data_IF_909803594452
#
_entry.id   IF_909803594452
#
_cell.length_a   1.000
_cell.length_b   1.000
_cell.length_c   1.000
_cell.angle_alpha   90.00
_cell.angle_beta   90.00
_cell.angle_gamma   90.00
#
_symmetry.space_group_name_H-M   'P 1'
#
loop_
_entity.id
_entity.type
_entity.pdbx_description
1 polymer ?
#
# COMPACT_ATOMS: atom_id res chain seq x y z
N UNK A 1 4.51 -3.07 -18.46
CA UNK A 1 4.04 -4.79 -18.21
C UNK A 1 3.37 -4.66 -17.05
N UNK A 2 1.82 -4.92 -17.15
CA UNK A 2 0.97 -4.63 -16.50
C UNK A 2 0.68 -5.40 -14.99
N UNK A 3 0.09 -4.60 -13.89
CA UNK A 3 0.34 -5.34 -12.45
C UNK A 3 -0.46 -6.90 -12.55
N UNK A 4 -1.50 -7.22 -13.42
CA UNK A 4 -2.45 -8.12 -13.83
C UNK A 4 -1.51 -9.19 -14.19
N UNK A 5 -0.51 -8.66 -15.39
CA UNK A 5 0.13 -9.99 -15.66
C UNK A 5 1.32 -10.31 -14.47
N UNK A 6 2.43 -9.55 -13.95
CA UNK A 6 3.18 -9.63 -13.19
C UNK A 6 2.52 -10.65 -12.18
N UNK A 7 1.13 -10.61 -11.41
CA UNK A 7 0.23 -11.46 -10.59
C UNK A 7 -0.03 -12.53 -11.13
N UNK A 8 -0.54 -12.85 -12.08
CA UNK A 8 -0.63 -14.01 -13.13
C UNK A 8 0.53 -15.17 -13.11
N UNK A 9 1.58 -14.09 -13.15
CA UNK A 9 2.59 -15.02 -13.15
C UNK A 9 3.73 -15.35 -12.06
N UNK A 10 3.12 -15.27 -10.99
CA UNK A 10 3.59 -15.48 -9.63
C UNK A 10 2.89 -16.54 -9.30
N UNK A 11 3.40 -17.34 -7.82
CA UNK A 11 2.93 -17.82 -7.15
C UNK A 11 2.65 -18.00 -5.71
N UNK A 12 1.40 -18.38 -4.97
CA UNK A 12 1.23 -17.71 -3.65
C UNK A 12 2.25 -17.90 -2.90
N UNK A 13 3.03 -19.53 -2.44
CA UNK A 13 4.17 -19.74 -1.81
C UNK A 13 5.57 -18.76 -1.83
N UNK A 14 5.87 -18.15 -2.69
CA UNK A 14 6.78 -17.32 -2.85
C UNK A 14 6.42 -16.13 -2.55
N UNK A 15 5.10 -15.37 -2.97
CA UNK A 15 4.52 -13.88 -2.52
C UNK A 15 4.30 -14.36 -1.12
N UNK A 16 3.80 -15.69 -0.45
CA UNK A 16 3.56 -15.41 0.58
C UNK A 16 5.08 -15.49 1.65
N UNK A 17 6.16 -16.02 1.45
CA UNK A 17 7.60 -15.71 1.56
C UNK A 17 7.40 -13.97 1.29
N UNK A 18 7.59 -13.78 0.45
CA UNK A 18 8.14 -12.40 0.26
C UNK A 18 7.53 -11.58 1.22
N UNK A 19 6.49 -11.37 1.64
CA UNK A 19 5.64 -10.79 2.52
C UNK A 19 5.55 -10.60 3.80
N UNK A 20 6.19 -11.86 4.05
CA UNK A 20 6.56 -12.26 5.88
C UNK A 20 8.05 -11.96 6.16
N UNK A 21 8.84 -11.74 4.69
CA UNK A 21 10.16 -11.47 4.94
C UNK A 21 10.20 -9.99 4.76
N UNK A 22 9.29 -9.03 4.55
CA UNK A 22 9.26 -7.78 4.41
C UNK A 22 8.58 -7.39 5.67
N UNK A 23 7.45 -7.95 5.65
CA UNK A 23 6.42 -7.52 6.72
C UNK A 23 6.15 -8.66 8.03
N UNK A 24 7.16 -9.22 8.84
CA UNK A 24 7.21 -10.32 9.88
C UNK A 24 5.37 -10.72 10.59
N UNK A 25 5.57 -9.53 10.87
CA UNK A 25 4.33 -9.41 11.47
C UNK A 25 2.97 -9.60 11.02
N UNK A 26 2.72 -9.35 9.55
CA UNK A 26 1.16 -10.02 8.65
C UNK A 26 1.67 -11.57 8.54
N UNK A 27 2.55 -11.99 9.19
CA UNK A 27 2.10 -13.88 9.35
C UNK A 27 0.81 -14.16 9.69
N UNK A 28 0.31 -13.65 10.20
CA UNK A 28 -0.96 -13.56 11.22
C UNK A 28 -2.00 -13.42 10.26
N UNK A 29 -1.47 -12.68 9.42
CA UNK A 29 -3.29 -12.08 8.09
C UNK A 29 -2.76 -12.74 6.69
N UNK A 30 -1.92 -13.99 6.57
CA UNK A 30 -1.19 -14.52 5.14
C UNK A 30 -2.71 -15.08 4.52
N UNK A 31 -3.86 -15.56 5.18
CA UNK A 31 -4.95 -16.24 4.76
C UNK A 31 -5.55 -14.82 3.81
N UNK A 32 -5.90 -13.75 4.73
CA UNK A 32 -6.27 -12.90 4.12
C UNK A 32 -5.37 -12.50 2.62
N UNK A 33 -4.89 -12.10 2.58
CA UNK A 33 -3.78 -12.14 1.98
C UNK A 33 -4.08 -13.35 0.50
N UNK A 34 -3.84 -14.26 0.69
CA UNK A 34 -4.07 -15.56 -0.01
C UNK A 34 -5.69 -15.15 -0.96
N UNK A 35 -6.48 -14.59 -0.22
CA UNK A 35 -7.53 -14.62 -0.73
C UNK A 35 -7.92 -13.49 -1.79
N UNK A 36 -7.41 -12.47 -1.58
CA UNK A 36 -6.91 -10.98 -2.38
C UNK A 36 -6.22 -11.68 -3.49
N UNK A 37 -5.12 -12.19 -3.37
CA UNK A 37 -4.37 -12.85 -4.55
C UNK A 37 -4.95 -13.82 -5.00
N UNK A 38 -5.74 -14.68 -4.99
CA UNK A 38 -6.80 -15.17 -5.69
C UNK A 38 -7.89 -14.60 -6.46
N UNK A 39 -8.18 -13.85 -5.51
CA UNK A 39 -9.18 -13.06 -6.36
C UNK A 39 -8.75 -11.67 -7.04
N UNK A 40 -7.84 -11.32 -7.07
CA UNK A 40 -7.06 -10.46 -8.19
C UNK A 40 -7.17 -11.05 -9.49
N UNK A 41 -6.35 -12.44 -9.53
CA UNK A 41 -6.08 -13.54 -10.63
C UNK A 41 -7.52 -13.93 -11.66
N UNK A 42 -8.83 -13.30 -10.84
CA UNK A 42 -10.13 -13.35 -11.63
C UNK A 42 -10.61 -12.52 -12.17
N UNK A 43 -10.43 -10.99 -11.74
CA UNK A 43 -10.55 -9.88 -11.83
C UNK A 43 -10.14 -9.49 -13.36
N UNK A 44 -11.08 -8.44 -13.67
CA UNK A 44 -10.65 -8.37 -15.00
C UNK A 44 -9.80 -6.38 -14.91
N UNK A 45 -8.68 -6.29 -15.48
CA UNK A 45 -8.44 -5.31 -15.34
C UNK A 45 -9.36 -3.89 -15.92
N UNK A 46 -9.49 -2.45 -15.29
CA UNK A 46 -9.51 -1.33 -15.87
C UNK A 46 -8.33 -0.34 -16.65
N UNK A 47 -8.61 0.17 -17.28
CA UNK A 47 -7.32 1.00 -17.60
C UNK A 47 -7.22 2.34 -16.51
N UNK A 48 -5.91 2.29 -16.60
CA UNK A 48 -5.41 3.45 -15.59
C UNK A 48 -4.43 4.54 -15.91
N UNK A 49 -4.09 5.75 -15.91
CA UNK A 49 -3.48 6.60 -16.79
C UNK A 49 -2.16 6.60 -15.56
N UNK A 50 -1.88 5.97 -14.64
CA UNK A 50 -1.03 5.74 -13.75
C UNK A 50 -0.19 4.47 -13.71
N UNK A 51 1.08 4.50 -13.58
CA UNK A 51 2.08 4.06 -13.00
C UNK A 51 2.48 3.30 -11.96
N UNK A 52 2.82 1.85 -11.75
CA UNK A 52 2.93 1.37 -10.45
C UNK A 52 4.46 2.04 -10.18
N UNK A 53 5.09 2.65 -9.25
CA UNK A 53 6.72 2.67 -8.85
C UNK A 53 6.44 2.31 -7.48
N UNK A 54 7.95 1.29 -7.13
CA UNK A 54 8.35 0.77 -5.53
C UNK A 54 9.91 1.69 -5.74
N UNK A 55 9.62 2.41 -4.93
CA UNK A 55 11.37 2.64 -4.02
C UNK A 55 11.53 2.25 -2.43
N UNK A 56 12.40 1.92 -2.20
CA UNK A 56 12.71 2.12 -1.00
C UNK A 56 12.89 3.85 -0.49
N UNK A 57 12.00 4.60 0.60
CA UNK A 57 12.32 5.42 1.12
C UNK A 57 12.44 5.75 2.80
N UNK A 58 13.10 6.84 2.83
CA UNK A 58 13.73 6.51 4.85
C UNK A 58 12.19 7.20 5.55
N UNK A 59 12.02 6.46 6.82
CA UNK A 59 11.31 6.22 7.32
C UNK A 59 11.47 8.82 8.14
N UNK A 60 10.05 9.02 8.15
CA UNK A 60 10.71 10.54 8.79
C UNK A 60 10.98 10.48 10.59
N UNK A 61 10.58 9.28 11.27
CA UNK A 61 11.05 9.73 12.29
C UNK A 61 12.27 9.14 12.26
N UNK A 62 12.76 7.68 11.52
CA UNK A 62 13.80 7.00 11.61
C UNK A 62 14.58 7.01 10.29
N UNK A 63 15.29 7.78 10.13
CA UNK A 63 16.42 8.19 9.01
C UNK A 63 17.02 6.93 8.47
N UNK A 64 17.55 5.74 9.49
CA UNK A 64 18.26 4.71 9.42
C UNK A 64 17.16 3.56 8.94
N UNK A 65 15.84 3.48 9.27
CA UNK A 65 15.13 3.06 8.45
C UNK A 65 14.56 3.23 7.18
N UNK A 66 14.59 2.05 6.27
CA UNK A 66 13.87 2.37 5.15
C UNK A 66 12.73 1.05 5.02
N UNK A 67 11.88 1.51 4.34
CA UNK A 67 10.50 0.88 3.75
C UNK A 67 10.28 0.89 2.28
N UNK A 68 9.77 -0.27 1.78
CA UNK A 68 9.45 -0.17 0.50
C UNK A 68 8.07 0.50 0.39
N UNK A 69 8.28 1.65 -0.36
CA UNK A 69 6.73 2.63 -0.63
C UNK A 69 6.08 2.41 -1.94
N UNK A 70 5.16 2.00 -2.02
CA UNK A 70 4.24 1.84 -3.32
C UNK A 70 2.90 2.99 -3.93
N UNK A 71 4.12 3.42 -5.01
CA UNK A 71 3.25 4.68 -5.10
C UNK A 71 2.75 4.99 -7.09
N UNK A 72 1.56 6.06 -7.06
CA UNK A 72 1.49 5.98 -8.59
C UNK A 72 2.25 6.95 -8.82
N UNK A 73 2.84 6.91 -10.46
CA UNK A 73 3.24 8.26 -11.35
C UNK A 73 2.49 8.41 -12.65
N UNK A 74 2.22 9.57 -12.92
CA UNK A 74 1.72 9.67 -14.08
C UNK A 74 2.75 10.75 -14.91
N UNK A 75 2.51 10.56 -16.22
CA UNK A 75 3.62 11.27 -17.17
C UNK A 75 3.32 12.68 -17.21
N UNK A 76 4.36 13.35 -16.89
CA UNK A 76 4.33 14.50 -16.95
C UNK A 76 4.19 15.21 -15.61
N UNK A 77 3.89 14.12 -14.44
CA UNK A 77 3.64 15.19 -13.09
C UNK A 77 5.02 15.04 -12.53
N UNK A 78 5.27 15.58 -11.70
CA UNK A 78 6.43 15.42 -10.61
C UNK A 78 6.22 15.43 -9.44
N UNK A 79 5.23 15.02 -9.12
CA UNK A 79 4.33 14.36 -8.10
C UNK A 79 4.20 13.25 -7.87
N UNK A 80 4.18 12.34 -6.58
CA UNK A 80 3.88 10.81 -6.57
C UNK A 80 2.31 10.60 -5.80
N UNK A 81 1.58 9.71 -6.35
CA UNK A 81 0.35 9.62 -5.66
C UNK A 81 -0.12 8.66 -5.25
N UNK A 82 -0.80 8.51 -3.95
CA UNK A 82 -1.04 7.77 -2.94
C UNK A 82 -2.05 7.04 -4.25
N UNK A 83 -2.02 5.05 -4.01
CA UNK A 83 -2.95 4.39 -4.52
C UNK A 83 -3.63 3.36 -3.33
N UNK A 84 -3.62 4.02 -2.64
CA UNK A 84 -4.60 2.86 -1.33
C UNK A 84 -6.31 2.76 -1.65
N UNK A 85 -6.80 4.05 -1.68
CA UNK A 85 -7.97 4.13 -2.08
C UNK A 85 -8.40 3.75 -3.73
N UNK A 86 -7.79 3.74 -4.39
CA UNK A 86 -7.79 3.30 -5.84
C UNK A 86 -8.20 1.77 -5.70
N UNK A 87 -9.51 1.49 -6.83
CA UNK A 87 -10.34 0.18 -7.05
C UNK A 87 -9.31 -0.79 -7.46
N UNK A 88 -9.21 -1.92 -6.82
CA UNK A 88 -8.13 -2.90 -7.83
C UNK A 88 -8.49 -3.38 -8.89
N UNK A 89 -9.37 -3.47 -9.88
CA UNK A 89 -9.41 -3.66 -11.18
C UNK A 89 -8.71 -2.61 -11.82
N UNK A 90 -8.35 -1.05 -11.36
CA UNK A 90 -7.72 -0.22 -11.48
C UNK A 90 -6.18 -0.51 -12.00
N UNK A 91 -6.11 -0.25 -10.43
CA UNK A 91 -4.70 -1.04 -10.04
C UNK A 91 -3.85 -2.50 -11.07
N UNK A 92 -4.97 -3.40 -11.31
CA UNK A 92 -4.63 -4.57 -12.49
C UNK A 92 -4.13 -3.84 -13.48
N UNK A 93 -5.02 -2.84 -14.02
CA UNK A 93 -4.92 -2.39 -15.43
C UNK A 93 -3.62 -1.22 -15.37
N UNK A 94 -2.86 -0.54 -13.81
CA UNK A 94 -2.26 0.30 -14.46
C UNK A 94 -0.22 -0.68 -14.94
N UNK A 95 0.64 -0.11 -15.18
CA UNK A 95 1.89 -0.44 -15.63
C UNK A 95 2.70 -0.61 -14.55
N UNK A 96 3.81 -1.00 -14.57
CA UNK A 96 4.88 -1.19 -13.49
C UNK A 96 6.32 -0.13 -14.42
N UNK A 97 6.61 0.43 -13.72
CA UNK A 97 7.37 1.29 -14.33
C UNK A 97 9.01 0.44 -14.42
N UNK A 98 9.55 1.34 -15.62
CA UNK A 98 10.56 0.45 -15.79
C UNK A 98 12.00 0.37 -15.18
N UNK A 99 11.92 1.43 -14.20
CA UNK A 99 12.99 1.11 -12.84
C UNK A 99 12.58 0.58 -11.92
N UNK A 100 11.38 -0.01 -11.72
CA UNK A 100 10.78 -0.73 -10.38
C UNK A 100 10.89 -2.58 -11.20
N UNK A 101 9.98 -2.57 -12.76
CA UNK A 101 10.83 -3.84 -13.11
C UNK A 101 11.96 -4.20 -13.51
N UNK A 102 12.98 -3.67 -13.34
CA UNK A 102 14.71 -3.68 -13.32
C UNK A 102 15.32 -3.54 -11.76
N UNK A 103 14.82 -3.13 -10.97
CA UNK A 103 14.99 -3.63 -9.37
C UNK A 103 14.70 -4.55 -8.82
N UNK A 104 13.42 -5.11 -9.13
CA UNK A 104 12.57 -5.67 -7.97
C UNK A 104 11.37 -6.65 -9.46
N UNK A 105 11.54 -8.51 -8.34
CA UNK A 105 11.04 -9.77 -9.18
C UNK A 105 9.72 -9.06 -9.41
N UNK A 106 9.11 -10.14 -10.09
CA UNK A 106 7.33 -10.14 -10.47
C UNK A 106 7.30 -10.29 -9.16
N UNK A 107 7.32 -11.45 -8.02
CA UNK A 107 7.03 -12.14 -6.49
C UNK A 107 6.86 -10.78 -5.62
N UNK A 108 8.30 -9.73 -5.45
CA UNK A 108 8.68 -8.77 -4.72
C UNK A 108 7.41 -7.84 -5.06
N UNK A 109 7.54 -7.52 -6.52
CA UNK A 109 6.20 -6.52 -6.85
C UNK A 109 4.72 -7.10 -6.43
N UNK A 110 4.28 -8.09 -7.21
CA UNK A 110 2.94 -8.84 -6.11
C UNK A 110 3.30 -8.30 -4.79
N UNK A 111 4.22 -8.79 -3.79
CA UNK A 111 3.98 -8.89 -2.35
C UNK A 111 3.36 -7.49 -2.02
N UNK A 112 4.55 -6.45 -2.77
CA UNK A 112 4.55 -5.02 -2.14
C UNK A 112 2.84 -4.36 -2.88
N UNK A 113 2.46 -4.92 -3.48
CA UNK A 113 1.36 -4.07 -3.92
C UNK A 113 0.34 -4.71 -3.05
N UNK A 114 0.15 -5.88 -2.99
CA UNK A 114 -0.49 -6.50 -2.04
C UNK A 114 -0.37 -6.19 -0.42
N UNK A 115 0.29 -6.04 -0.26
CA UNK A 115 0.57 -5.09 0.97
C UNK A 115 -0.04 -3.38 0.91
N UNK A 116 -0.04 -3.17 0.11
CA UNK A 116 -0.21 -1.62 -0.23
C UNK A 116 -1.98 -1.88 -0.52
N UNK A 117 -2.16 -2.26 -1.40
CA UNK A 117 -3.94 -3.18 -1.80
C UNK A 117 -4.56 -2.85 -0.54
N UNK A 118 -4.02 -4.04 0.68
CA UNK A 118 -4.73 -4.24 1.79
C UNK A 118 -4.57 -3.42 2.91
N UNK A 119 -3.75 -2.25 2.99
CA UNK A 119 -4.14 -1.23 3.91
C UNK A 119 -4.92 -1.07 4.70
N UNK A 120 -6.22 -0.96 4.87
CA UNK A 120 -7.62 -0.92 5.18
C UNK A 120 -8.00 -2.09 5.23
N UNK A 121 -8.02 -3.15 4.95
CA UNK A 121 -8.61 -4.33 4.76
C UNK A 121 -8.46 -5.59 3.63
N UNK A 122 -8.90 -6.68 3.92
CA UNK A 122 -8.56 -7.65 2.61
C UNK A 122 -9.91 -7.92 1.99
N UNK A 123 -10.91 -6.97 1.84
CA UNK A 123 -12.06 -6.78 1.15
C UNK A 123 -12.31 -5.12 0.14
N UNK A 124 -12.66 -5.29 -0.87
CA UNK A 124 -12.89 -3.67 -1.03
C UNK A 124 -14.05 -3.19 -0.89
N UNK A 125 -15.05 -3.93 -0.58
CA UNK A 125 -15.78 -2.99 0.73
C UNK A 125 -15.17 -2.56 2.17
N UNK A 126 -14.64 -2.88 2.74
CA UNK A 126 -13.44 -2.21 3.92
C UNK A 126 -12.72 -1.20 3.15
N UNK A 127 -12.37 -0.77 2.28
CA UNK A 127 -11.78 0.51 1.56
C UNK A 127 -12.75 1.45 1.29
N UNK A 128 -13.72 0.84 0.69
CA UNK A 128 -14.70 1.48 0.33
C UNK A 128 -15.46 2.35 1.40
N UNK A 129 -15.21 2.03 2.74
CA UNK A 129 -15.99 2.10 3.83
C UNK A 129 -15.06 3.29 4.52
N UNK A 130 -13.76 3.11 4.42
CA UNK A 130 -12.74 4.06 4.89
C UNK A 130 -12.40 5.14 4.04
N UNK A 131 -12.78 4.91 2.71
CA UNK A 131 -12.97 6.08 1.69
C UNK A 131 -14.20 6.93 1.91
N UNK A 132 -15.27 6.60 2.29
CA UNK A 132 -16.20 7.33 2.42
C UNK A 132 -16.21 8.08 4.29
N UNK A 133 -15.52 7.16 5.23
CA UNK A 133 -15.59 8.09 6.20
C UNK A 133 -14.36 9.25 6.43
N UNK A 134 -13.54 8.97 5.09
CA UNK A 134 -12.36 10.01 4.97
C UNK A 134 -13.15 11.12 4.62
N UNK A 135 -13.99 10.73 3.52
CA UNK A 135 -14.93 11.87 2.79
C UNK A 135 -16.08 12.78 4.09
N UNK A 136 -16.09 11.90 4.67
CA UNK A 136 -17.15 12.52 5.72
C UNK A 136 -16.14 13.73 6.52
N UNK A 137 -15.02 12.93 7.33
CA UNK A 137 -14.62 13.99 7.87
C UNK A 137 -13.70 15.17 7.10
N UNK A 138 -13.68 15.15 5.82
CA UNK A 138 -13.02 16.09 5.09
C UNK A 138 -14.04 16.86 4.83
N UNK A 139 -15.37 16.86 4.68
CA UNK A 139 -16.70 17.38 4.78
C UNK A 139 -16.61 18.43 6.04
N UNK A 140 -16.64 18.02 7.14
CA UNK A 140 -16.90 18.32 8.66
C UNK A 140 -15.79 19.56 8.65
N UNK A 141 -14.24 19.09 8.33
CA UNK A 141 -13.15 20.33 7.87
C UNK A 141 -13.92 20.84 7.34
N UNK A 142 -14.14 21.41 6.19
CA UNK A 142 -14.54 22.49 5.71
C UNK A 142 -15.53 23.09 6.28
N UNK A 143 -16.65 22.76 7.04
CA UNK A 143 -17.98 22.48 7.56
C UNK A 143 -17.30 24.06 8.64
N UNK A 144 -16.55 23.32 9.53
CA UNK A 144 -15.94 23.41 10.65
C UNK A 144 -14.66 23.44 10.77
N UNK A 145 -13.90 24.79 9.86
CA UNK A 145 -12.40 24.93 10.26
C UNK A 145 -12.26 25.39 11.61
N UNK A 146 -13.15 26.08 12.04
CA UNK A 146 -12.37 25.81 13.57
C UNK A 146 -12.45 25.22 15.11
N UNK A 147 -12.65 24.00 14.66
CA UNK A 147 -12.56 22.80 15.18
C UNK A 147 -11.08 21.98 14.55
N UNK A 148 -10.26 22.47 13.90
CA UNK A 148 -9.15 22.20 13.13
C UNK A 148 -8.22 22.71 13.95
N UNK A 149 -7.20 21.93 14.64
CA UNK A 149 -6.07 21.69 15.65
C UNK A 149 -4.60 22.30 14.76
N UNK A 150 -3.91 23.04 14.53
CA UNK A 150 -3.04 23.51 14.13
C UNK A 150 -1.88 22.41 14.40
N UNK A 151 -1.78 21.55 13.47
CA UNK A 151 -0.35 20.22 13.89
C UNK A 151 0.71 21.08 14.09
N UNK A 152 1.32 21.55 15.30
CA UNK A 152 2.68 22.11 15.23
C UNK A 152 3.66 20.29 15.12
N UNK A 153 4.81 20.38 14.36
CA UNK A 153 5.76 19.43 14.28
C UNK A 153 6.32 18.98 15.94
N UNK A 154 6.44 19.87 16.46
CA UNK A 154 7.17 19.50 17.41
C UNK A 154 6.38 18.74 18.48
N UNK A 155 4.78 18.97 18.78
CA UNK A 155 3.64 18.34 19.40
C UNK A 155 3.23 17.22 19.08
N UNK A 156 3.88 16.82 17.54
CA UNK A 156 3.59 15.61 17.08
C UNK A 156 4.25 14.30 17.85
N UNK A 157 4.03 14.18 18.99
CA UNK A 157 4.10 12.41 19.60
C UNK A 157 2.92 11.77 19.30
N UNK A 158 3.14 11.62 17.44
CA UNK A 158 2.01 11.16 16.45
C UNK A 158 2.23 9.75 16.57
N UNK A 159 1.13 9.02 17.43
CA UNK A 159 0.63 7.62 17.04
C UNK A 159 0.21 6.97 16.05
N UNK A 160 0.85 8.21 15.20
CA UNK A 160 0.57 7.51 13.36
C UNK A 160 1.54 6.67 13.22
N UNK A 161 2.00 5.19 12.50
CA UNK A 161 1.76 4.21 11.93
C UNK A 161 2.68 3.43 12.94
N UNK A 162 3.08 3.84 14.63
CA UNK A 162 4.08 3.21 15.40
C UNK A 162 3.16 1.95 16.03
N UNK A 163 1.71 1.77 15.67
CA UNK A 163 0.85 0.84 16.48
C UNK A 163 0.37 -0.35 15.96
N UNK A 164 1.06 -0.39 14.55
CA UNK A 164 1.55 -1.10 13.40
C UNK A 164 2.57 -1.89 13.46
N UNK A 165 3.68 -0.56 12.98
CA UNK A 165 5.14 -1.00 13.05
C UNK A 165 5.63 -1.76 13.87
N UNK A 166 5.65 -0.87 15.39
CA UNK A 166 6.09 -1.46 16.81
C UNK A 166 5.51 -2.72 17.07
N UNK A 167 4.85 -3.28 16.90
CA UNK A 167 3.90 -4.66 17.15
C UNK A 167 5.00 -5.06 16.24
N UNK A 168 5.64 -5.38 15.23
CA UNK A 168 6.66 -6.67 14.20
C UNK A 168 7.76 -6.35 15.35
N UNK A 169 8.46 -4.79 15.81
CA UNK A 169 9.50 -4.82 16.21
C UNK A 169 9.93 -5.66 17.87
N UNK A 170 9.04 -5.54 18.65
CA UNK A 170 8.79 -5.97 19.57
C UNK A 170 8.45 -7.06 20.17
N UNK A 171 8.13 -8.39 19.36
CA UNK A 171 8.12 -9.26 18.79
C UNK A 171 9.16 -10.08 18.68
N UNK A 172 10.57 -9.49 17.70
CA UNK A 172 11.57 -9.85 17.78
C UNK A 172 12.50 -9.57 18.09
N UNK A 173 12.26 -9.23 19.19
CA UNK A 173 13.63 -8.51 20.66
C UNK A 173 12.70 -9.40 21.43
N UNK A 174 12.72 -10.18 21.41
CA UNK A 174 12.09 -11.41 22.61
C UNK A 174 12.53 -12.62 21.93
#
# INVERSE_FOLDING_TARGET
MKLKEIISQSNWQDVAIAIVTEHPCQRKNLEGFRIVFETLRLMEPTESEYLIRIERRADILDSEYTYPDVFGVKEGDEISYSLVFTPWTEWLGMEVNQETLEALSPIQITAYCLHEMTFFGFTEEQREQQEASLDESRKEAKEHPEDLIELNPDDLHIEISMKGYLRCLDRWLR
#
